data_IF_233215071469
#
_entry.id   IF_233215071469
#
_cell.length_a   1.000
_cell.length_b   1.000
_cell.length_c   1.000
_cell.angle_alpha   90.00
_cell.angle_beta   90.00
_cell.angle_gamma   90.00
#
_symmetry.space_group_name_H-M   'P 1'
#
loop_
_entity.id
_entity.type
_entity.pdbx_description
1 polymer ?
#
# COMPACT_ATOMS: atom_id res chain seq x y z
N UNK A 1 27.40 -74.06 -75.19
CA UNK A 1 26.01 -73.18 -75.34
C UNK A 1 26.14 -72.33 -74.03
N UNK A 2 26.88 -71.12 -73.52
CA UNK A 2 26.66 -70.17 -72.55
C UNK A 2 25.42 -69.49 -72.62
N UNK A 3 24.48 -68.96 -72.14
CA UNK A 3 23.72 -68.64 -71.30
C UNK A 3 24.37 -67.64 -70.96
N UNK A 4 24.06 -66.07 -71.48
CA UNK A 4 24.51 -65.06 -71.18
C UNK A 4 23.18 -63.88 -69.94
N UNK A 5 24.04 -63.54 -68.93
CA UNK A 5 22.73 -62.88 -68.08
C UNK A 5 22.82 -61.80 -68.51
N UNK A 6 22.06 -61.24 -69.18
CA UNK A 6 21.55 -59.61 -69.07
C UNK A 6 21.28 -59.20 -67.70
N UNK A 7 22.16 -58.06 -67.05
CA UNK A 7 22.47 -57.41 -66.31
C UNK A 7 21.73 -56.38 -66.28
N UNK A 8 20.12 -56.19 -65.87
CA UNK A 8 18.95 -55.04 -65.71
C UNK A 8 19.27 -54.12 -65.27
N UNK A 9 19.00 -52.95 -64.76
CA UNK A 9 19.77 -51.58 -64.43
C UNK A 9 19.81 -51.23 -63.00
N UNK A 10 21.23 -50.68 -62.31
CA UNK A 10 21.26 -50.36 -61.13
C UNK A 10 20.69 -49.43 -60.37
N UNK A 11 19.21 -49.91 -59.81
CA UNK A 11 18.77 -48.51 -59.02
C UNK A 11 19.77 -48.00 -58.28
N UNK A 12 20.64 -46.43 -58.55
CA UNK A 12 21.60 -45.67 -57.43
C UNK A 12 20.13 -45.21 -56.51
N UNK A 13 19.88 -45.48 -55.01
CA UNK A 13 19.42 -45.76 -54.15
C UNK A 13 20.55 -44.04 -54.08
N UNK A 14 19.70 -42.90 -53.59
CA UNK A 14 20.13 -41.93 -53.15
C UNK A 14 20.02 -41.68 -51.70
N UNK A 15 21.07 -41.90 -50.95
CA UNK A 15 20.80 -41.77 -49.49
C UNK A 15 20.49 -40.36 -49.47
N UNK A 16 19.26 -40.16 -49.04
CA UNK A 16 19.59 -38.18 -48.16
C UNK A 16 19.99 -38.50 -46.75
N UNK A 17 20.95 -37.41 -46.95
CA UNK A 17 21.51 -37.54 -45.43
C UNK A 17 20.85 -36.41 -45.31
N UNK A 18 20.39 -36.44 -44.15
CA UNK A 18 19.51 -35.44 -43.12
C UNK A 18 19.98 -34.57 -42.28
N UNK A 19 20.59 -33.61 -42.86
CA UNK A 19 21.16 -32.48 -41.96
C UNK A 19 20.43 -32.15 -41.07
N UNK A 20 20.82 -32.99 -39.46
CA UNK A 20 20.35 -32.62 -38.39
C UNK A 20 21.36 -31.66 -37.73
N UNK A 21 21.51 -29.98 -38.32
CA UNK A 21 22.40 -29.37 -37.96
C UNK A 21 21.27 -28.51 -37.20
N UNK A 22 21.59 -28.09 -35.83
CA UNK A 22 20.66 -27.30 -35.26
C UNK A 22 21.43 -25.54 -36.04
N UNK A 23 20.54 -24.76 -36.44
CA UNK A 23 21.02 -23.27 -36.52
C UNK A 23 20.57 -22.57 -35.79
N UNK A 24 21.54 -22.25 -34.71
CA UNK A 24 21.55 -21.33 -33.95
C UNK A 24 21.01 -19.74 -34.32
N UNK A 25 21.76 -19.38 -35.23
CA UNK A 25 21.37 -18.05 -36.09
C UNK A 25 20.20 -17.43 -35.58
N UNK A 26 18.82 -18.44 -35.89
CA UNK A 26 17.62 -17.81 -35.95
C UNK A 26 17.16 -18.01 -34.15
N UNK A 27 17.86 -19.03 -33.47
CA UNK A 27 17.36 -19.03 -32.31
C UNK A 27 17.92 -18.12 -31.69
N UNK A 28 18.87 -17.48 -31.85
CA UNK A 28 20.01 -15.88 -31.58
C UNK A 28 18.83 -14.87 -31.54
N UNK A 29 18.43 -15.23 -32.77
CA UNK A 29 17.59 -13.75 -33.34
C UNK A 29 16.05 -13.95 -31.93
N UNK A 30 15.59 -14.79 -32.21
CA UNK A 30 14.47 -15.33 -31.75
C UNK A 30 14.47 -14.62 -30.09
N UNK A 31 15.96 -14.79 -29.31
CA UNK A 31 16.21 -14.66 -27.76
C UNK A 31 16.10 -13.24 -27.74
N UNK A 32 16.91 -12.46 -28.74
CA UNK A 32 17.53 -11.06 -28.82
C UNK A 32 16.07 -10.38 -28.95
N UNK A 33 15.05 -10.53 -29.66
CA UNK A 33 13.96 -10.20 -30.14
C UNK A 33 13.03 -10.09 -28.75
N UNK A 34 12.95 -11.17 -27.98
CA UNK A 34 12.41 -11.23 -27.03
C UNK A 34 12.88 -10.29 -25.69
N UNK A 35 14.05 -10.48 -26.11
CA UNK A 35 14.94 -9.48 -24.82
C UNK A 35 14.66 -7.73 -25.18
N UNK A 36 14.28 -7.38 -26.51
CA UNK A 36 14.07 -6.03 -26.67
C UNK A 36 12.48 -5.77 -25.87
N UNK A 37 11.62 -6.81 -26.53
CA UNK A 37 10.68 -6.76 -26.01
C UNK A 37 10.10 -5.91 -24.34
N UNK A 38 11.20 -7.10 -23.45
CA UNK A 38 10.85 -6.69 -22.44
C UNK A 38 11.73 -5.89 -21.75
N UNK A 39 13.03 -5.06 -22.64
CA UNK A 39 12.97 -3.96 -22.24
C UNK A 39 12.43 -2.61 -22.41
N UNK A 40 11.76 -2.76 -23.54
CA UNK A 40 11.00 -1.70 -23.62
C UNK A 40 9.80 -1.67 -23.62
N UNK A 41 8.81 -2.66 -22.84
CA UNK A 41 8.18 -3.32 -22.04
C UNK A 41 7.43 -2.51 -20.61
N UNK A 42 9.08 -2.91 -19.93
CA UNK A 42 9.52 -2.48 -18.63
C UNK A 42 9.09 -0.69 -18.36
N UNK A 43 9.35 0.12 -18.94
CA UNK A 43 9.19 1.32 -18.71
C UNK A 43 7.96 2.16 -18.70
N UNK A 44 7.09 1.96 -18.71
CA UNK A 44 5.26 1.94 -18.21
C UNK A 44 4.68 1.99 -16.92
N UNK A 45 5.81 2.00 -16.08
CA UNK A 45 5.35 2.06 -14.64
C UNK A 45 5.56 3.85 -14.15
N UNK A 46 5.00 4.11 -14.88
CA UNK A 46 4.83 5.57 -13.83
C UNK A 46 3.39 6.66 -13.68
N UNK A 47 2.67 6.09 -12.18
CA UNK A 47 1.21 6.60 -12.16
C UNK A 47 1.29 8.03 -12.16
N UNK A 48 1.30 8.97 -13.22
CA UNK A 48 1.22 9.99 -13.30
C UNK A 48 -0.27 10.33 -13.24
N UNK A 49 -0.44 10.88 -11.53
CA UNK A 49 -1.53 11.57 -10.53
C UNK A 49 -1.08 13.17 -11.23
N UNK A 50 -1.70 13.58 -12.50
CA UNK A 50 -1.29 15.02 -12.63
C UNK A 50 -2.00 15.62 -11.60
N UNK A 51 -1.29 16.21 -10.63
CA UNK A 51 -1.46 16.96 -9.47
C UNK A 51 -2.13 18.40 -10.44
N UNK A 52 -2.98 19.21 -10.27
CA UNK A 52 -3.78 20.13 -10.90
C UNK A 52 -3.50 20.65 -9.38
N UNK A 53 -2.10 21.91 -9.76
CA UNK A 53 -2.23 22.88 -8.18
C UNK A 53 -2.85 24.15 -8.91
N UNK A 54 -4.33 24.24 -8.71
CA UNK A 54 -4.82 25.79 -8.48
C UNK A 54 -3.84 26.33 -8.40
N UNK A 55 -4.04 28.07 -8.67
CA UNK A 55 -2.99 29.06 -8.20
C UNK A 55 -4.12 29.22 -7.10
N UNK A 56 -4.10 28.72 -6.36
CA UNK A 56 -4.88 30.01 -5.17
C UNK A 56 -4.37 31.28 -4.73
N UNK A 57 -4.76 31.80 -5.42
CA UNK A 57 -4.76 33.64 -4.54
C UNK A 57 -5.62 33.30 -3.79
N UNK A 58 -5.88 32.09 -2.53
CA UNK A 58 -6.74 32.20 -1.99
C UNK A 58 -6.57 31.99 -0.82
N UNK A 59 -7.17 33.35 0.17
CA UNK A 59 -6.82 33.83 1.52
C UNK A 59 -6.31 32.20 2.20
N UNK A 60 -5.38 32.25 3.40
CA UNK A 60 -4.89 31.10 4.06
C UNK A 60 -6.64 30.82 4.70
N UNK A 61 -7.10 29.68 4.07
CA UNK A 61 -8.00 28.70 5.04
C UNK A 61 -7.65 28.47 6.74
N UNK A 62 -8.36 28.87 7.39
CA UNK A 62 -7.86 28.95 9.18
C UNK A 62 -7.06 27.10 9.28
N UNK A 63 -6.23 26.92 9.53
CA UNK A 63 -5.49 25.85 9.86
C UNK A 63 -6.84 24.54 10.22
N UNK A 64 -7.38 23.64 9.61
CA UNK A 64 -7.37 22.36 10.34
C UNK A 64 -7.49 22.56 11.62
N UNK A 65 -8.85 22.69 11.96
CA UNK A 65 -9.07 22.35 14.31
C UNK A 65 -8.10 21.58 14.43
N UNK A 66 -7.21 21.98 15.03
CA UNK A 66 -6.06 21.07 15.77
C UNK A 66 -7.04 20.17 16.02
N UNK A 67 -6.11 18.96 16.08
CA UNK A 67 -7.04 17.72 16.27
C UNK A 67 -7.04 17.35 17.81
N UNK A 68 -8.06 16.74 18.56
CA UNK A 68 -8.10 16.81 20.08
C UNK A 68 -7.31 15.32 20.76
N UNK A 69 -6.95 15.72 21.21
CA UNK A 69 -5.92 14.74 21.82
C UNK A 69 -6.49 14.33 23.23
N UNK A 70 -7.26 12.62 23.22
CA UNK A 70 -7.17 12.62 24.02
C UNK A 70 -5.75 11.03 24.88
N UNK A 71 -5.21 11.52 26.24
CA UNK A 71 -4.31 10.59 26.69
C UNK A 71 -5.24 10.27 27.63
N UNK A 72 -4.80 8.59 28.10
CA UNK A 72 -4.64 7.67 29.03
C UNK A 72 -3.51 7.18 29.29
N UNK A 73 -2.82 7.84 30.67
CA UNK A 73 -1.33 7.22 31.56
C UNK A 73 -1.87 6.09 31.98
N UNK A 74 -0.36 5.29 32.05
CA UNK A 74 -0.33 3.97 32.95
C UNK A 74 -1.36 3.77 33.98
N UNK A 75 -1.12 4.67 34.89
CA UNK A 75 -1.49 5.34 35.99
C UNK A 75 -3.17 5.80 36.20
N UNK A 76 -3.91 5.34 35.15
CA UNK A 76 -5.41 5.63 35.02
C UNK A 76 -5.91 6.99 34.79
N UNK A 77 -4.75 7.97 34.74
CA UNK A 77 -4.68 9.67 34.60
C UNK A 77 -5.58 9.78 33.33
N UNK A 78 -6.48 10.65 33.09
CA UNK A 78 -6.81 11.45 31.86
C UNK A 78 -6.90 12.50 31.77
N UNK A 79 -6.11 13.07 30.46
CA UNK A 79 -6.10 14.31 30.08
C UNK A 79 -6.67 14.34 28.69
N UNK A 80 -7.38 15.58 28.59
CA UNK A 80 -7.62 15.78 27.20
C UNK A 80 -6.71 17.49 26.63
N UNK A 81 -5.99 17.29 25.61
CA UNK A 81 -5.15 18.41 25.72
C UNK A 81 -4.36 18.16 26.97
N UNK A 82 -3.92 19.04 27.46
CA UNK A 82 -2.76 19.23 28.92
C UNK A 82 -3.90 19.84 29.66
N UNK A 83 -5.02 19.18 29.66
CA UNK A 83 -5.85 19.82 31.10
C UNK A 83 -6.41 18.36 31.21
N UNK A 84 -6.19 17.64 33.11
CA UNK A 84 -6.72 16.55 33.44
C UNK A 84 -7.74 16.66 34.05
N UNK A 85 -8.63 15.81 33.67
CA UNK A 85 -9.85 15.59 33.76
C UNK A 85 -10.79 14.26 34.07
N UNK A 86 -11.40 13.97 35.05
CA UNK A 86 -12.36 12.64 35.69
C UNK A 86 -13.13 12.43 34.20
N UNK A 87 -12.97 10.77 34.10
CA UNK A 87 -13.85 10.31 33.17
C UNK A 87 -15.80 10.84 33.37
N UNK A 88 -16.36 11.58 34.27
CA UNK A 88 -17.29 12.26 34.23
C UNK A 88 -17.31 13.13 33.22
N UNK A 89 -16.39 14.17 33.51
CA UNK A 89 -15.88 15.36 32.97
C UNK A 89 -15.34 15.56 31.42
N UNK A 90 -15.09 14.47 31.04
CA UNK A 90 -14.20 13.92 29.57
C UNK A 90 -15.55 14.49 28.65
N UNK A 91 -16.40 14.09 28.42
CA UNK A 91 -17.19 14.49 27.40
C UNK A 91 -17.80 15.84 27.70
N UNK A 92 -17.77 16.28 28.46
CA UNK A 92 -17.57 17.72 29.03
C UNK A 92 -16.54 18.46 27.98
N UNK A 93 -15.71 18.66 28.66
CA UNK A 93 -14.24 18.98 28.77
C UNK A 93 -13.89 18.51 27.10
N UNK A 94 -14.70 17.30 26.23
CA UNK A 94 -14.24 17.46 24.62
C UNK A 94 -15.33 18.38 23.95
N UNK A 95 -16.39 18.20 24.80
CA UNK A 95 -17.50 19.43 24.05
C UNK A 95 -17.31 20.79 23.95
N UNK A 96 -16.86 21.46 24.83
CA UNK A 96 -15.98 22.35 25.45
C UNK A 96 -15.01 22.71 24.29
N UNK A 97 -13.76 22.06 24.51
CA UNK A 97 -12.88 22.26 22.71
C UNK A 97 -13.01 22.31 21.86
N UNK A 98 -14.15 21.17 21.20
CA UNK A 98 -14.42 21.17 19.65
C UNK A 98 -15.41 22.06 19.59
N UNK A 99 -16.06 23.12 20.81
CA UNK A 99 -16.94 23.78 20.74
C UNK A 99 -18.37 23.29 20.04
N UNK A 100 -18.37 22.11 20.66
CA UNK A 100 -19.59 21.40 20.27
C UNK A 100 -19.58 20.55 18.81
N UNK A 101 -18.62 20.52 18.16
CA UNK A 101 -18.53 19.99 16.58
C UNK A 101 -17.88 18.46 17.01
N UNK A 102 -19.12 17.79 16.98
CA UNK A 102 -18.91 15.94 16.89
C UNK A 102 -18.25 15.54 15.55
N UNK A 103 -18.29 16.14 14.76
CA UNK A 103 -17.43 15.43 13.63
C UNK A 103 -16.21 15.35 13.60
N UNK A 104 -15.55 16.56 14.60
CA UNK A 104 -13.97 17.04 14.89
C UNK A 104 -13.59 15.24 15.12
N UNK A 105 -12.44 14.88 14.56
CA UNK A 105 -11.44 13.86 14.78
C UNK A 105 -10.84 13.77 16.23
N UNK A 106 -11.23 12.81 17.11
CA UNK A 106 -10.42 12.66 18.08
C UNK A 106 -9.29 11.46 17.88
N UNK A 107 -7.90 12.08 18.74
CA UNK A 107 -7.17 11.05 19.09
C UNK A 107 -6.75 10.63 20.00
N UNK A 108 -6.95 9.17 20.56
CA UNK A 108 -7.18 8.43 21.92
C UNK A 108 -5.36 7.75 22.10
N UNK A 109 -4.71 8.53 22.85
CA UNK A 109 -3.76 7.91 23.15
C UNK A 109 -3.60 7.37 24.25
N UNK A 110 -2.65 6.11 24.59
CA UNK A 110 -2.75 5.37 25.45
C UNK A 110 -1.50 4.98 25.49
N UNK A 111 -0.61 4.96 26.81
CA UNK A 111 0.28 3.95 27.18
C UNK A 111 0.36 2.97 27.32
N UNK A 112 1.71 2.40 26.58
CA UNK A 112 1.57 0.33 26.48
C UNK A 112 0.86 -0.56 27.39
N UNK A 113 1.37 0.34 28.45
CA UNK A 113 0.73 -0.17 29.96
C UNK A 113 -0.36 -0.34 30.26
N UNK A 114 -1.64 0.94 29.87
CA UNK A 114 -2.73 1.10 29.95
C UNK A 114 -3.39 -0.60 29.86
N UNK A 115 -4.45 -0.76 30.95
CA UNK A 115 -5.83 -1.64 30.59
C UNK A 115 -6.52 -1.13 29.17
N UNK A 116 -6.73 -2.38 28.54
CA UNK A 116 -7.45 -2.25 27.46
C UNK A 116 -9.35 -2.22 28.08
N UNK A 117 -9.43 -2.04 28.88
CA UNK A 117 -10.64 -2.35 29.54
C UNK A 117 -10.61 -0.83 30.30
N UNK A 118 -9.95 0.05 30.06
CA UNK A 118 -9.85 1.05 30.57
C UNK A 118 -9.82 2.58 29.58
N UNK A 119 -9.24 1.77 28.19
CA UNK A 119 -9.25 2.66 27.38
C UNK A 119 -10.96 2.54 26.50
N UNK A 120 -11.18 1.17 26.59
CA UNK A 120 -12.42 0.78 25.90
C UNK A 120 -13.41 1.94 26.77
N UNK A 121 -13.40 2.05 27.92
CA UNK A 121 -14.42 2.79 29.06
C UNK A 121 -14.30 4.12 28.62
N UNK A 122 -13.10 4.56 28.27
CA UNK A 122 -13.13 6.09 27.78
C UNK A 122 -13.60 6.52 26.28
N UNK A 123 -14.01 5.05 25.30
CA UNK A 123 -13.80 5.46 23.98
C UNK A 123 -15.62 4.97 24.24
N UNK A 124 -16.20 4.48 25.01
CA UNK A 124 -17.48 4.34 24.97
C UNK A 124 -17.59 5.37 25.71
N UNK A 125 -17.18 6.23 26.64
CA UNK A 125 -17.88 8.05 27.08
C UNK A 125 -17.75 9.04 26.44
N UNK A 126 -16.82 8.50 25.36
CA UNK A 126 -16.90 9.53 23.92
C UNK A 126 -17.91 9.04 23.14
N UNK A 127 -18.19 8.10 22.64
CA UNK A 127 -19.09 7.79 21.35
C UNK A 127 -20.67 8.36 22.25
N UNK A 128 -20.67 8.03 23.47
CA UNK A 128 -21.58 7.87 24.08
C UNK A 128 -22.60 9.74 23.90
N UNK A 129 -21.16 10.32 24.33
CA UNK A 129 -21.10 12.00 23.78
C UNK A 129 -21.53 12.58 22.11
N UNK A 130 -21.60 11.54 21.59
CA UNK A 130 -21.65 11.78 20.08
C UNK A 130 -20.77 11.57 19.34
N UNK A 131 -19.67 11.20 19.78
CA UNK A 131 -18.16 11.40 19.20
C UNK A 131 -18.03 9.95 18.34
N UNK A 132 -18.45 10.00 17.12
CA UNK A 132 -17.84 9.16 15.94
C UNK A 132 -16.83 8.96 15.46
N UNK A 133 -15.93 9.98 15.25
CA UNK A 133 -14.77 9.94 14.43
C UNK A 133 -13.33 9.62 15.69
N UNK A 134 -13.03 8.44 16.35
CA UNK A 134 -11.95 8.25 17.35
C UNK A 134 -11.13 7.39 16.76
N UNK A 135 -9.67 7.71 16.57
CA UNK A 135 -8.78 7.28 16.15
C UNK A 135 -7.96 6.82 17.44
N UNK A 136 -7.72 5.91 17.22
CA UNK A 136 -6.27 5.31 18.38
C UNK A 136 -4.89 5.54 17.48
N UNK A 137 -4.17 6.13 18.70
CA UNK A 137 -2.84 6.54 18.06
C UNK A 137 -2.28 5.47 19.49
N UNK A 138 -1.17 4.53 18.96
CA UNK A 138 0.16 4.25 19.61
C UNK A 138 1.08 5.31 19.48
N UNK A 139 1.14 5.89 20.39
CA UNK A 139 2.82 6.23 20.99
C UNK A 139 3.78 5.91 19.65
N UNK A 140 3.98 6.40 18.65
CA UNK A 140 5.24 6.43 17.86
C UNK A 140 6.37 6.83 18.79
N UNK A 141 7.08 5.83 19.24
CA UNK A 141 8.28 6.00 19.59
C UNK A 141 8.85 7.52 17.98
N UNK A 142 9.22 8.25 18.32
CA UNK A 142 10.08 9.54 17.82
C UNK A 142 11.31 8.55 17.43
N UNK A 143 11.28 8.12 16.67
CA UNK A 143 12.74 7.98 16.05
C UNK A 143 13.35 9.27 15.81
N UNK A 144 14.41 8.88 16.57
CA UNK A 144 15.47 10.28 16.99
C UNK A 144 15.92 11.17 15.54
#
# INVERSE_FOLDING_TARGET
MGIQLDSGPTVKRHNYQQNAEINITPFVDVILVLLIIFMVAAPLATVDVPVDLPSNAATPSPPPTDPLYVTVQADGGLFVQEQSVSLQQLAAAAHELTAGNLETRLFLRGDQTVEYGTLMRVMNTLQKAGYARISLVATEELEP
#
